data_IF_443595613750
#
_entry.id   IF_443595613750
#
_cell.length_a   1.000
_cell.length_b   1.000
_cell.length_c   1.000
_cell.angle_alpha   90.00
_cell.angle_beta   90.00
_cell.angle_gamma   90.00
#
_symmetry.space_group_name_H-M   'P 1'
#
loop_
_entity.id
_entity.type
_entity.pdbx_description
1 polymer ?
#
# COMPACT_ATOMS: atom_id res chain seq x y z
N UNK A 1 -14.96 1.58 -30.15
CA UNK A 1 -15.40 2.36 -29.07
C UNK A 1 -14.08 2.76 -28.32
N UNK A 2 -13.42 3.92 -28.35
CA UNK A 2 -12.26 4.71 -27.59
C UNK A 2 -12.85 4.27 -26.46
N UNK A 3 -11.93 3.82 -25.12
CA UNK A 3 -12.00 3.55 -23.78
C UNK A 3 -12.18 4.62 -23.37
N UNK A 4 -12.75 5.29 -22.62
CA UNK A 4 -12.99 6.31 -22.03
C UNK A 4 -11.86 6.41 -20.91
N UNK A 5 -11.36 7.40 -19.78
CA UNK A 5 -10.55 7.53 -18.70
C UNK A 5 -11.76 7.72 -17.83
N UNK A 6 -11.61 6.59 -16.41
CA UNK A 6 -12.55 6.25 -15.28
C UNK A 6 -11.18 7.22 -14.26
N UNK A 7 -11.78 7.70 -13.42
CA UNK A 7 -10.85 8.35 -12.34
C UNK A 7 -10.66 7.67 -11.46
N UNK A 8 -11.03 6.31 -11.13
CA UNK A 8 -10.70 5.11 -10.03
C UNK A 8 -10.75 3.64 -11.03
N UNK A 9 -9.55 2.93 -10.77
CA UNK A 9 -10.11 1.42 -11.48
C UNK A 9 -10.76 0.86 -10.32
N UNK A 10 -11.30 -0.48 -11.26
CA UNK A 10 -12.56 -1.29 -10.63
C UNK A 10 -11.51 -1.97 -9.11
N UNK A 11 -10.51 -2.18 -9.47
CA UNK A 11 -8.97 -2.44 -8.68
C UNK A 11 -8.58 -1.98 -7.81
N UNK A 12 -9.48 -0.25 -7.61
CA UNK A 12 -9.06 0.60 -6.51
C UNK A 12 -8.04 1.97 -7.07
N UNK A 13 -7.29 1.81 -7.93
CA UNK A 13 -6.11 2.20 -8.45
C UNK A 13 -6.50 3.83 -8.91
N UNK A 14 -6.48 4.79 -8.85
CA UNK A 14 -6.47 6.19 -9.19
C UNK A 14 -6.38 6.15 -10.40
N UNK A 15 -6.87 6.53 -11.31
CA UNK A 15 -6.17 6.91 -12.52
C UNK A 15 -6.04 8.17 -13.13
N UNK A 16 -4.76 9.21 -12.32
CA UNK A 16 -4.64 10.33 -12.52
C UNK A 16 -3.19 10.32 -12.59
N UNK A 17 -2.47 11.14 -13.28
CA UNK A 17 -1.06 11.40 -13.92
C UNK A 17 -0.89 13.05 -12.96
N UNK A 18 -0.18 13.01 -11.87
CA UNK A 18 0.44 14.54 -11.64
C UNK A 18 1.20 15.34 -12.72
N UNK A 19 1.00 16.16 -13.24
CA UNK A 19 2.01 16.72 -14.27
C UNK A 19 2.69 18.29 -13.80
N UNK A 20 3.84 18.55 -14.01
CA UNK A 20 4.31 19.61 -13.40
C UNK A 20 4.55 19.83 -12.05
N UNK A 21 4.71 18.73 -11.60
CA UNK A 21 5.04 19.38 -9.92
C UNK A 21 6.55 20.15 -9.60
N UNK A 22 6.42 20.81 -9.30
CA UNK A 22 7.61 22.17 -9.07
C UNK A 22 7.99 21.83 -7.65
N UNK A 23 8.06 21.13 -6.94
CA UNK A 23 8.56 20.76 -5.28
C UNK A 23 9.38 19.07 -5.31
N UNK A 24 9.72 18.75 -6.24
CA UNK A 24 9.88 17.36 -6.11
C UNK A 24 10.97 17.27 -5.10
N UNK A 25 11.47 17.93 -4.63
CA UNK A 25 12.60 17.96 -3.50
C UNK A 25 12.00 17.37 -1.62
N UNK A 26 10.86 18.34 -1.97
CA UNK A 26 9.24 17.12 -0.67
C UNK A 26 9.69 15.59 -0.48
N UNK A 27 9.65 14.94 -1.51
CA UNK A 27 9.62 13.57 -1.56
C UNK A 27 10.92 13.50 -1.07
N UNK A 28 11.74 13.83 -1.20
CA UNK A 28 13.64 12.99 -0.61
C UNK A 28 13.64 14.00 0.61
N UNK A 29 12.98 14.69 1.24
CA UNK A 29 12.89 15.14 2.43
C UNK A 29 11.73 13.82 3.66
N UNK A 30 11.42 13.27 3.37
CA UNK A 30 10.79 11.98 3.59
C UNK A 30 11.04 10.99 3.05
N UNK A 31 11.79 10.68 3.19
CA UNK A 31 13.35 9.44 2.81
C UNK A 31 12.65 8.02 3.51
N UNK A 32 11.79 8.18 4.06
CA UNK A 32 11.29 6.45 5.03
C UNK A 32 10.49 6.46 4.53
N UNK A 33 9.23 7.08 4.19
CA UNK A 33 8.18 6.79 3.46
C UNK A 33 8.05 6.48 2.74
N UNK A 34 8.55 7.27 1.62
CA UNK A 34 9.19 6.89 0.47
C UNK A 34 9.89 5.28 0.08
N UNK A 35 10.82 5.28 0.95
CA UNK A 35 11.42 3.83 0.84
C UNK A 35 10.38 2.59 1.29
N UNK A 36 9.23 3.38 1.90
CA UNK A 36 8.68 1.95 2.61
C UNK A 36 7.68 1.79 0.73
N UNK A 37 7.07 2.97 0.52
CA UNK A 37 6.00 2.94 -0.43
C UNK A 37 6.99 2.33 -1.66
N UNK A 38 8.00 2.18 -1.56
CA UNK A 38 8.72 1.26 -3.12
C UNK A 38 8.38 0.12 -3.29
N UNK A 39 8.62 -0.37 -4.63
CA UNK A 39 7.90 -1.74 -4.81
C UNK A 39 9.10 -2.54 -4.17
N UNK A 40 8.39 -3.88 -3.62
CA UNK A 40 9.49 -4.78 -3.07
C UNK A 40 10.78 -4.96 -3.81
N UNK A 41 11.07 -4.88 -4.88
CA UNK A 41 12.77 -4.89 -6.07
C UNK A 41 13.46 -4.05 -5.70
N UNK A 42 12.96 -2.44 -5.01
CA UNK A 42 13.31 -1.61 -5.40
C UNK A 42 14.12 -1.79 -3.90
N UNK A 43 13.01 -1.78 -3.22
CA UNK A 43 13.22 -1.41 -1.33
C UNK A 43 14.57 -3.18 -1.58
N UNK A 44 14.68 -3.98 -1.63
CA UNK A 44 15.41 -5.24 -2.14
C UNK A 44 16.96 -4.29 -2.32
N UNK A 45 16.75 -3.75 -3.39
CA UNK A 45 17.72 -3.18 -4.18
C UNK A 45 18.52 -2.34 -3.42
N UNK A 46 17.76 -1.87 -3.26
CA UNK A 46 18.15 0.09 -1.96
C UNK A 46 19.22 -0.88 -0.76
N UNK A 47 18.13 -2.21 0.10
CA UNK A 47 18.94 -2.62 1.13
C UNK A 47 20.38 -2.98 0.78
N UNK A 48 20.56 -4.22 -0.55
CA UNK A 48 21.60 -4.91 -0.79
C UNK A 48 22.83 -3.58 -1.11
N UNK A 49 22.20 -2.78 -1.86
CA UNK A 49 23.70 -1.73 -2.00
C UNK A 49 23.70 -0.95 -0.96
N UNK A 50 22.75 -0.60 0.24
CA UNK A 50 23.43 0.38 1.57
C UNK A 50 24.53 -0.65 2.29
N UNK A 51 24.39 -2.11 2.28
CA UNK A 51 25.17 -2.76 2.95
C UNK A 51 26.30 -3.00 2.19
N UNK A 52 26.45 -3.11 0.96
CA UNK A 52 27.17 -3.76 0.06
C UNK A 52 28.16 -2.03 -0.07
N UNK A 53 27.89 -1.17 -0.13
CA UNK A 53 28.46 0.55 0.11
C UNK A 53 29.08 1.18 1.20
N UNK A 54 28.49 -0.19 2.75
CA UNK A 54 29.16 0.50 3.42
C UNK A 54 30.10 -0.57 3.91
N UNK A 55 29.90 -1.65 3.95
CA UNK A 55 31.30 -2.49 3.45
C UNK A 55 32.44 -2.66 2.94
N UNK A 56 31.93 -1.94 1.29
CA UNK A 56 33.03 -1.53 0.87
C UNK A 56 33.48 -0.23 1.39
N UNK A 57 33.21 0.81 1.72
CA UNK A 57 33.69 2.05 2.90
C UNK A 57 34.46 1.41 3.87
N UNK A 58 34.03 0.58 4.63
CA UNK A 58 34.65 0.52 5.83
C UNK A 58 35.97 -0.56 5.67
N UNK A 59 35.46 -1.55 4.80
CA UNK A 59 36.54 -2.31 4.05
C UNK A 59 37.84 -1.54 3.46
N UNK A 60 37.45 -0.06 2.77
CA UNK A 60 38.83 0.62 1.79
C UNK A 60 39.44 0.90 3.49
N UNK A 61 38.99 1.87 4.44
CA UNK A 61 39.49 2.23 5.46
C UNK A 61 40.29 1.50 6.42
N UNK A 62 39.93 0.04 6.26
CA UNK A 62 40.25 -0.88 7.01
C UNK A 62 41.22 -1.21 6.48
N UNK A 63 41.87 -1.26 4.55
CA UNK A 63 43.09 -1.16 4.20
C UNK A 63 43.60 -0.03 4.48
N UNK A 64 43.36 0.67 4.16
CA UNK A 64 43.92 2.33 4.46
C UNK A 64 44.99 2.23 5.86
N UNK A 65 44.21 2.03 6.85
CA UNK A 65 44.64 1.88 7.84
C UNK A 65 46.29 0.88 8.30
N UNK A 66 45.78 -0.69 7.31
CA UNK A 66 46.78 -1.37 7.27
C UNK A 66 48.32 -0.62 6.37
N UNK A 67 47.69 -0.24 5.24
CA UNK A 67 48.81 0.21 4.02
C UNK A 67 49.43 1.55 5.21
N UNK A 68 48.51 2.21 5.70
CA UNK A 68 49.40 3.32 6.52
C UNK A 68 50.39 3.09 7.78
N UNK A 69 50.22 1.76 8.58
CA UNK A 69 50.62 1.45 9.44
C UNK A 69 51.93 0.45 8.91
N UNK A 70 51.85 0.41 7.87
CA UNK A 70 53.00 -0.75 7.11
C UNK A 70 52.25 -2.31 7.13
N UNK A 71 51.83 -2.54 7.80
CA UNK A 71 51.05 -4.02 8.02
C UNK A 71 51.28 -4.70 6.44
N UNK A 72 50.75 -4.09 5.28
CA UNK A 72 50.82 -4.85 3.95
C UNK A 72 52.16 -4.70 3.75
N UNK A 73 53.59 -4.23 3.85
CA UNK A 73 54.67 -4.03 3.52
C UNK A 73 55.48 -5.34 3.71
N UNK A 74 56.17 -5.59 2.62
CA UNK A 74 57.27 -7.02 2.17
C UNK A 74 57.96 -7.61 3.47
N UNK A 75 58.74 -6.37 3.86
CA UNK A 75 59.87 -6.53 4.64
C UNK A 75 59.33 -7.04 6.22
N UNK A 76 58.09 -6.42 6.38
CA UNK A 76 57.53 -6.76 7.92
C UNK A 76 56.80 -7.92 8.08
N UNK A 77 56.32 -8.51 7.02
CA UNK A 77 56.14 -10.09 6.44
C UNK A 77 56.96 -11.29 7.21
N UNK A 78 58.10 -11.07 6.51
CA UNK A 78 59.79 -11.29 6.98
C UNK A 78 60.27 -11.26 8.24
N UNK A 79 59.51 -10.36 9.25
CA UNK A 79 59.75 -10.49 10.23
C UNK A 79 59.01 -10.85 11.45
N UNK A 80 57.69 -11.70 10.60
CA UNK A 80 56.37 -12.10 11.09
C UNK A 80 56.86 -13.21 11.59
N UNK A 81 57.75 -13.94 10.57
CA UNK A 81 58.51 -15.34 10.59
C UNK A 81 60.10 -15.63 11.15
N UNK A 82 60.42 -15.38 12.53
CA UNK A 82 61.68 -15.25 12.41
C UNK A 82 62.25 -16.86 12.36
N UNK A 83 62.71 -17.12 11.19
CA UNK A 83 63.79 -17.98 11.81
C UNK A 83 64.54 -17.77 13.10
N UNK A 84 64.71 -19.40 13.76
CA UNK A 84 64.67 -18.80 15.10
C UNK A 84 66.27 -18.42 15.33
N UNK A 85 66.39 -17.24 16.04
CA UNK A 85 67.24 -16.12 16.36
C UNK A 85 67.45 -15.23 16.55
N UNK A 86 66.68 -14.10 16.00
CA UNK A 86 66.63 -12.74 15.93
C UNK A 86 65.72 -12.02 16.90
N UNK A 87 66.30 -11.64 17.85
CA UNK A 87 65.80 -10.89 18.85
C UNK A 87 65.50 -9.34 18.34
N UNK A 88 64.89 -9.05 17.97
CA UNK A 88 64.04 -8.15 17.42
C UNK A 88 62.26 -8.07 17.75
N UNK A 89 62.00 -6.27 18.23
CA UNK A 89 60.35 -6.69 18.61
C UNK A 89 59.59 -6.95 17.44
N UNK A 90 58.93 -8.18 17.70
CA UNK A 90 57.91 -8.87 16.58
C UNK A 90 56.89 -7.65 16.72
N UNK A 91 57.04 -7.25 15.03
CA UNK A 91 56.34 -6.48 14.48
C UNK A 91 54.30 -6.81 14.55
N UNK A 92 53.87 -6.29 15.44
CA UNK A 92 52.55 -6.40 16.11
C UNK A 92 51.78 -5.61 15.00
N UNK A 93 50.74 -6.22 14.10
CA UNK A 93 49.65 -5.52 12.79
C UNK A 93 48.67 -4.82 13.50
N UNK A 94 48.08 -3.99 13.33
CA UNK A 94 46.67 -3.38 13.29
C UNK A 94 45.61 -4.40 13.34
N UNK A 95 45.76 -5.59 12.40
CA UNK A 95 44.91 -6.29 12.44
C UNK A 95 45.57 -7.87 11.74
N UNK A 96 45.27 -8.79 12.34
CA UNK A 96 46.02 -10.24 11.94
C UNK A 96 45.66 -10.65 10.80
N UNK A 97 46.29 -11.39 9.97
CA UNK A 97 46.33 -11.82 8.63
C UNK A 97 45.40 -10.97 7.62
N UNK A 98 45.70 -9.95 7.68
CA UNK A 98 45.24 -8.79 6.35
C UNK A 98 46.38 -9.05 5.32
N UNK A 99 46.07 -9.33 4.12
CA UNK A 99 47.10 -9.79 2.96
C UNK A 99 46.79 -8.74 2.07
N UNK A 100 45.40 -8.41 2.10
CA UNK A 100 44.82 -7.83 0.36
C UNK A 100 43.99 -6.63 0.95
N UNK A 101 43.55 -5.58 -0.29
CA UNK A 101 42.10 -5.12 0.30
C UNK A 101 41.07 -6.10 0.12
N UNK A 102 40.47 -7.46 -0.20
CA UNK A 102 39.80 -8.78 -0.59
C UNK A 102 39.92 -9.08 1.24
N UNK A 103 40.84 -9.60 2.04
CA UNK A 103 40.81 -9.74 3.46
C UNK A 103 40.60 -8.52 3.98
N UNK A 104 40.70 -7.50 3.89
CA UNK A 104 40.19 -6.51 4.51
C UNK A 104 38.44 -5.96 4.17
N UNK A 105 38.31 -6.11 2.80
CA UNK A 105 36.99 -5.77 2.92
C UNK A 105 36.25 -7.35 3.47
N UNK A 106 36.65 -8.28 3.99
CA UNK A 106 36.21 -9.81 4.24
C UNK A 106 35.94 -9.21 5.76
N UNK A 107 37.19 -8.90 6.51
CA UNK A 107 37.54 -8.35 8.00
C UNK A 107 36.16 -7.36 8.64
N UNK A 108 36.01 -6.12 7.09
CA UNK A 108 34.86 -5.25 7.83
C UNK A 108 33.63 -6.28 7.81
N UNK A 109 32.88 -7.43 6.77
CA UNK A 109 32.05 -7.90 6.67
C UNK A 109 31.83 -8.44 8.27
N UNK A 110 32.68 -9.31 8.41
CA UNK A 110 33.01 -10.00 10.01
C UNK A 110 32.80 -8.92 10.85
N UNK A 111 33.08 -7.41 10.91
CA UNK A 111 32.90 -6.67 12.41
C UNK A 111 31.23 -6.17 11.87
N UNK A 112 30.99 -5.69 10.47
CA UNK A 112 29.77 -5.10 10.69
C UNK A 112 28.24 -6.29 10.98
N UNK A 113 28.53 -7.19 10.33
CA UNK A 113 27.38 -8.17 10.57
C UNK A 113 27.83 -8.56 11.51
N UNK A 114 28.75 -8.53 12.44
CA UNK A 114 29.03 -9.68 14.17
C UNK A 114 29.20 -10.99 13.48
N UNK A 115 29.93 -11.64 12.42
CA UNK A 115 29.82 -12.76 12.24
C UNK A 115 31.38 -13.12 13.00
N UNK A 116 32.33 -12.52 13.11
CA UNK A 116 33.87 -12.84 13.99
C UNK A 116 34.13 -13.96 13.71
N UNK A 117 34.49 -14.69 12.18
CA UNK A 117 35.10 -15.81 12.49
C UNK A 117 36.69 -16.22 13.33
N UNK A 118 37.36 -14.99 13.66
CA UNK A 118 38.56 -15.40 14.42
C UNK A 118 39.97 -15.28 13.52
N UNK A 119 39.76 -15.56 12.60
CA UNK A 119 40.85 -15.78 11.77
C UNK A 119 41.89 -13.97 11.50
N UNK A 120 40.67 -13.38 11.82
CA UNK A 120 41.52 -11.86 11.77
C UNK A 120 40.65 -11.35 13.25
N UNK A 121 41.71 -10.85 13.60
CA UNK A 121 41.73 -10.02 15.05
C UNK A 121 42.43 -8.83 14.76
N UNK A 122 41.77 -7.53 15.51
CA UNK A 122 42.24 -6.37 16.00
C UNK A 122 43.14 -6.32 17.31
N UNK A 123 43.93 -5.99 17.52
CA UNK A 123 45.39 -5.80 18.32
C UNK A 123 45.04 -4.45 18.92
N UNK A 124 46.06 -3.67 20.26
CA UNK A 124 45.84 -2.77 20.79
C UNK A 124 46.89 -2.09 20.10
N UNK A 125 48.04 -2.11 19.70
CA UNK A 125 48.83 -1.24 18.94
C UNK A 125 48.23 -0.08 18.20
N UNK A 126 46.95 -0.06 17.56
CA UNK A 126 46.49 0.67 16.61
C UNK A 126 45.48 1.53 17.27
N UNK A 127 45.34 2.70 18.02
CA UNK A 127 44.54 3.73 18.34
C UNK A 127 43.23 4.00 17.03
N UNK A 128 43.83 3.95 16.53
CA UNK A 128 42.94 4.07 15.03
C UNK A 128 42.16 2.88 14.81
N UNK A 129 42.70 1.95 14.91
CA UNK A 129 41.83 0.81 14.40
C UNK A 129 40.60 0.80 15.23
N UNK A 130 41.08 0.53 16.62
CA UNK A 130 40.48 0.83 17.86
C UNK A 130 39.09 1.53 17.47
N UNK A 131 39.28 2.89 17.16
CA UNK A 131 38.37 4.07 17.02
C UNK A 131 37.68 3.86 16.04
N UNK A 132 37.81 2.98 14.46
CA UNK A 132 37.45 2.66 13.26
C UNK A 132 36.18 1.56 13.82
N UNK A 133 36.55 0.57 14.65
CA UNK A 133 35.76 0.07 15.15
C UNK A 133 34.93 -0.23 15.75
N UNK A 134 34.86 1.01 16.65
CA UNK A 134 33.91 1.67 17.38
C UNK A 134 33.20 2.00 16.51
N UNK A 135 33.24 3.22 15.50
CA UNK A 135 32.40 3.77 14.35
C UNK A 135 31.85 3.06 13.53
N UNK A 136 32.39 1.71 12.93
CA UNK A 136 32.06 0.96 12.35
C UNK A 136 30.51 -0.06 13.26
N UNK A 137 30.84 -0.32 14.07
CA UNK A 137 29.48 -0.70 14.76
C UNK A 137 28.38 -0.09 14.93
N UNK A 138 28.79 1.25 15.46
CA UNK A 138 27.59 2.24 15.39
C UNK A 138 26.82 2.35 14.50
N UNK A 139 27.80 2.83 13.52
CA UNK A 139 27.41 2.43 11.99
C UNK A 139 26.34 1.98 11.16
N UNK A 140 27.16 0.53 11.59
CA UNK A 140 26.19 -0.99 11.12
C UNK A 140 24.80 -1.04 11.60
N UNK A 141 25.14 -0.80 13.09
CA UNK A 141 23.43 -0.51 14.48
C UNK A 141 22.66 -0.05 13.89
N UNK A 142 23.34 1.53 13.15
CA UNK A 142 22.26 2.34 13.18
C UNK A 142 21.55 2.15 11.60
N UNK A 143 22.28 1.74 10.72
CA UNK A 143 22.01 1.19 9.57
C UNK A 143 21.07 -0.38 9.18
N UNK A 144 21.30 -1.37 10.33
CA UNK A 144 20.25 -2.46 10.71
C UNK A 144 19.31 -2.14 10.65
N UNK A 145 19.08 -1.12 11.87
CA UNK A 145 17.75 -0.75 12.99
C UNK A 145 16.89 0.10 12.06
N UNK A 146 17.73 0.86 11.19
CA UNK A 146 16.53 1.59 9.92
C UNK A 146 16.13 0.82 9.16
N UNK A 147 16.74 -0.45 8.53
CA UNK A 147 16.93 -1.42 7.39
C UNK A 147 15.46 -2.54 8.00
N UNK A 148 15.74 -2.75 9.45
CA UNK A 148 14.51 -3.61 9.85
C UNK A 148 13.62 -2.71 10.10
N UNK A 149 13.55 -1.62 10.50
CA UNK A 149 11.91 -0.92 11.01
C UNK A 149 11.47 -0.57 9.52
N UNK A 150 12.17 -0.20 8.63
CA UNK A 150 11.54 -0.27 6.88
C UNK A 150 10.94 -1.65 6.43
N UNK A 151 11.58 -2.51 6.79
CA UNK A 151 10.72 -3.88 6.34
C UNK A 151 9.80 -3.95 7.05
N UNK A 152 10.09 -4.26 8.66
CA UNK A 152 8.81 -4.39 9.32
C UNK A 152 7.81 -3.64 9.28
N UNK A 153 7.61 -2.14 8.79
CA UNK A 153 6.79 -1.11 8.24
C UNK A 153 6.14 -1.92 7.31
N UNK A 154 7.07 -2.09 6.16
CA UNK A 154 6.09 -2.37 5.19
C UNK A 154 5.40 -3.58 4.91
N UNK A 155 6.27 -4.56 5.71
CA UNK A 155 5.56 -6.07 5.62
C UNK A 155 4.27 -6.03 6.96
N UNK A 156 4.09 -4.88 7.74
CA UNK A 156 3.04 -4.62 8.21
C UNK A 156 1.58 -3.99 7.54
N UNK A 157 2.29 -3.38 6.35
CA UNK A 157 1.08 -2.29 5.39
C UNK A 157 0.09 -3.33 5.26
N UNK A 158 -0.98 -3.16 5.25
CA UNK A 158 -2.47 -3.32 5.01
C UNK A 158 -2.92 -3.37 3.73
N UNK A 159 -1.82 -2.94 2.60
CA UNK A 159 -2.68 -3.18 1.24
C UNK A 159 -2.99 -4.13 0.75
N UNK A 160 -2.07 -5.74 0.88
CA UNK A 160 -2.82 -7.20 0.86
C UNK A 160 -4.37 -6.92 1.05
N UNK A 161 -4.65 -6.67 2.39
CA UNK A 161 -6.17 -6.73 3.02
C UNK A 161 -7.11 -6.11 2.15
N UNK A 162 -6.63 -4.52 1.28
CA UNK A 162 -7.66 -4.14 0.51
C UNK A 162 -8.26 -4.82 -0.39
N UNK A 163 -7.19 -5.83 -0.92
CA UNK A 163 -7.74 -6.61 -1.74
C UNK A 163 -8.80 -8.10 -1.70
N UNK A 164 -8.82 -8.02 -0.59
CA UNK A 164 -9.87 -9.54 0.29
C UNK A 164 -10.75 -8.81 0.24
N UNK A 165 -11.11 -7.51 0.12
CA UNK A 165 -12.51 -6.72 0.27
C UNK A 165 -13.32 -6.37 -1.21
N UNK A 166 -14.21 -7.14 -1.46
CA UNK A 166 -14.51 -7.39 -2.91
C UNK A 166 -15.56 -6.15 -3.24
N UNK A 167 -15.73 -5.67 -4.23
CA UNK A 167 -17.30 -4.88 -4.43
C UNK A 167 -17.75 -5.98 -5.46
N UNK A 168 -19.55 -5.66 -5.67
CA UNK A 168 -19.82 -5.83 -6.54
C UNK A 168 -19.65 -5.29 -8.80
N UNK A 169 -19.52 -6.04 -9.00
CA UNK A 169 -18.78 -5.80 -10.70
C UNK A 169 -20.00 -4.87 -10.88
N UNK A 170 -21.13 -4.95 -11.11
CA UNK A 170 -21.92 -3.97 -11.43
C UNK A 170 -23.04 -3.46 -10.25
N UNK A 171 -23.50 -1.96 -10.29
CA UNK A 171 -23.97 -1.55 -9.60
C UNK A 171 -25.55 -1.42 -9.75
N UNK A 172 -26.71 -1.97 -9.21
CA UNK A 172 -27.65 -1.94 -9.51
C UNK A 172 -28.63 -0.73 -8.82
N UNK A 173 -30.32 -0.45 -9.74
CA UNK A 173 -30.99 0.63 -9.62
C UNK A 173 -32.53 -0.09 -9.54
N UNK A 174 -33.04 -0.51 -8.18
CA UNK A 174 -34.76 -1.33 -8.27
C UNK A 174 -35.27 -0.28 -7.08
N UNK A 175 -36.51 -0.50 -7.70
CA UNK A 175 -37.65 0.46 -6.39
C UNK A 175 -37.43 -1.04 -5.04
N UNK A 176 -37.33 0.02 -4.09
CA UNK A 176 -37.61 -0.99 -2.67
C UNK A 176 -38.56 0.26 -2.07
N UNK A 177 -39.60 -0.35 -1.36
CA UNK A 177 -40.52 0.52 -0.62
C UNK A 177 -41.25 2.06 -1.35
N UNK A 178 -41.38 1.68 -2.54
CA UNK A 178 -41.78 2.81 -3.77
C UNK A 178 -40.80 3.19 -3.49
N UNK A 179 -39.51 3.80 -3.30
CA UNK A 179 -38.33 4.65 -3.36
C UNK A 179 -37.47 3.66 -4.59
N UNK A 180 -37.00 4.66 -5.55
CA UNK A 180 -35.40 4.28 -6.45
C UNK A 180 -34.51 3.97 -5.66
N UNK A 181 -34.12 3.41 -5.22
CA UNK A 181 -32.62 2.88 -4.55
C UNK A 181 -31.43 2.18 -5.73
N UNK A 182 -30.31 2.80 -5.89
CA UNK A 182 -29.03 2.91 -6.24
C UNK A 182 -28.59 1.80 -4.74
N UNK A 183 -27.70 0.38 -5.52
CA UNK A 183 -27.25 -0.45 -4.48
C UNK A 183 -26.29 -0.84 -4.90
N UNK A 184 -25.25 -1.53 -4.00
CA UNK A 184 -23.99 -2.36 -4.47
C UNK A 184 -23.73 -3.47 -3.18
N UNK A 185 -23.22 -4.32 -3.90
CA UNK A 185 -22.98 -5.70 -2.58
C UNK A 185 -21.36 -5.55 -2.18
N UNK A 186 -20.79 -5.35 -1.48
CA UNK A 186 -19.73 -5.39 -0.82
C UNK A 186 -19.98 -6.94 -0.04
N UNK A 187 -18.13 -7.50 0.16
CA UNK A 187 -18.14 -8.52 0.83
C UNK A 187 -16.71 -8.77 1.20
N UNK A 188 -16.35 -9.54 2.55
CA UNK A 188 -14.78 -9.65 2.78
C UNK A 188 -14.48 -11.11 2.55
N UNK A 189 -13.45 -11.80 1.75
CA UNK A 189 -13.12 -13.05 1.52
C UNK A 189 -12.76 -13.55 2.80
N UNK A 190 -12.17 -13.24 3.83
CA UNK A 190 -11.51 -13.48 4.83
C UNK A 190 -12.55 -13.93 6.35
N UNK A 191 -11.84 -14.76 6.81
CA UNK A 191 -12.58 -15.23 8.32
C UNK A 191 -12.64 -13.77 9.38
N UNK A 192 -11.09 -13.15 9.45
CA UNK A 192 -10.85 -11.83 10.45
C UNK A 192 -11.85 -10.50 10.00
N UNK A 193 -12.50 -9.96 10.95
CA UNK A 193 -13.11 -9.25 10.87
C UNK A 193 -12.32 -7.94 10.52
N UNK A 194 -12.96 -6.67 9.83
CA UNK A 194 -12.92 -5.65 9.80
C UNK A 194 -13.48 -4.26 10.73
N UNK A 195 -12.86 -4.13 11.25
CA UNK A 195 -13.47 -3.06 12.91
C UNK A 195 -13.74 -1.88 12.91
N UNK A 196 -14.84 -1.16 13.04
CA UNK A 196 -15.33 0.51 12.74
C UNK A 196 -15.48 0.70 11.22
N UNK A 197 -15.78 -0.77 10.19
CA UNK A 197 -16.35 -0.53 8.84
C UNK A 197 -16.82 0.24 8.48
N UNK A 198 -16.61 1.51 8.00
CA UNK A 198 -17.61 2.66 7.35
C UNK A 198 -17.36 2.86 5.28
N UNK A 199 -18.52 3.11 4.94
CA UNK A 199 -18.66 3.24 3.73
C UNK A 199 -19.23 4.81 3.06
N UNK A 200 -18.10 4.80 2.44
CA UNK A 200 -18.59 6.38 1.64
C UNK A 200 -18.52 6.33 0.38
N UNK A 201 -19.83 7.13 -0.34
CA UNK A 201 -20.16 7.29 -2.00
C UNK A 201 -19.91 8.26 -2.10
N UNK A 202 -19.25 8.89 -3.55
CA UNK A 202 -19.11 10.31 -4.09
C UNK A 202 -19.62 9.97 -5.65
N UNK A 203 -20.44 10.89 -5.91
CA UNK A 203 -20.81 10.96 -7.45
C UNK A 203 -19.48 11.87 -7.87
N UNK A 204 -18.90 11.43 -8.84
CA UNK A 204 -18.23 12.08 -9.60
C UNK A 204 -18.80 12.90 -10.81
N UNK A 205 -18.81 14.00 -11.20
CA UNK A 205 -19.42 14.48 -12.33
C UNK A 205 -18.91 15.79 -12.61
N UNK A 206 -18.79 16.25 -14.09
CA UNK A 206 -18.60 17.67 -14.13
C UNK A 206 -20.01 18.49 -14.14
N UNK A 207 -19.53 19.33 -13.78
CA UNK A 207 -20.51 20.65 -13.13
C UNK A 207 -20.37 21.48 -13.41
N UNK A 208 -21.04 22.48 -14.02
CA UNK A 208 -20.95 24.21 -14.12
C UNK A 208 -21.88 24.48 -13.68
N UNK A 209 -21.43 25.75 -12.83
CA UNK A 209 -22.40 26.97 -12.01
C UNK A 209 -22.47 27.50 -12.29
N UNK A 210 -23.70 28.49 -12.19
CA UNK A 210 -24.46 29.14 -12.29
C UNK A 210 -23.54 30.65 -13.19
N UNK A 211 -22.35 30.82 -12.37
CA UNK A 211 -21.47 32.13 -12.46
C UNK A 211 -20.36 31.60 -13.53
N UNK A 212 -20.67 30.16 -14.49
CA UNK A 212 -20.17 29.48 -15.81
C UNK A 212 -18.77 29.36 -15.02
N UNK A 213 -18.30 28.76 -14.03
CA UNK A 213 -17.26 28.20 -13.92
C UNK A 213 -17.57 26.80 -13.95
N UNK A 214 -16.61 26.01 -14.59
CA UNK A 214 -16.87 24.41 -15.10
C UNK A 214 -15.67 23.73 -13.77
N UNK A 215 -16.70 23.19 -13.37
CA UNK A 215 -15.47 22.14 -12.37
C UNK A 215 -15.35 20.64 -13.60
N UNK A 216 -14.23 20.56 -13.69
CA UNK A 216 -14.36 18.89 -14.44
C UNK A 216 -14.20 17.84 -13.94
N UNK A 217 -14.02 17.75 -12.22
CA UNK A 217 -14.40 16.32 -11.37
C UNK A 217 -15.14 16.80 -10.33
N UNK A 218 -16.54 17.18 -10.26
CA UNK A 218 -17.03 17.97 -8.77
C UNK A 218 -17.38 16.61 -7.91
N UNK A 219 -16.78 16.16 -6.82
CA UNK A 219 -17.74 15.11 -6.20
C UNK A 219 -18.31 15.49 -5.25
N UNK A 220 -19.82 14.91 -5.23
CA UNK A 220 -20.14 15.24 -4.19
C UNK A 220 -20.90 13.70 -3.89
N UNK A 221 -20.87 14.16 -2.21
CA UNK A 221 -21.48 12.77 -1.24
C UNK A 221 -22.39 12.32 -1.46
N UNK A 222 -22.43 11.32 -1.16
CA UNK A 222 -23.87 10.30 -1.35
C UNK A 222 -24.16 9.75 0.12
N UNK A 223 -25.33 10.37 0.78
CA UNK A 223 -25.09 9.83 2.07
C UNK A 223 -25.67 7.37 1.85
N UNK A 224 -25.46 7.17 2.53
CA UNK A 224 -25.97 5.48 2.74
C UNK A 224 -27.42 5.32 3.55
N UNK A 225 -28.24 4.88 3.00
CA UNK A 225 -29.53 5.08 3.87
C UNK A 225 -28.87 4.00 5.39
N UNK A 226 -29.28 4.07 6.29
CA UNK A 226 -29.47 3.56 7.50
C UNK A 226 -30.08 4.18 8.88
N UNK A 227 -31.25 3.20 8.91
CA UNK A 227 -32.06 3.63 9.97
C UNK A 227 -31.71 4.04 11.21
N UNK A 228 -30.21 4.02 11.38
CA UNK A 228 -29.64 4.68 12.95
C UNK A 228 -28.83 5.92 12.18
N UNK A 229 -28.69 6.71 10.79
CA UNK A 229 -28.72 7.46 10.41
C UNK A 229 -26.66 7.73 10.14
N UNK A 230 -26.23 6.55 10.60
CA UNK A 230 -24.74 6.41 10.19
C UNK A 230 -24.40 5.84 9.37
N UNK A 231 -22.93 5.76 8.74
CA UNK A 231 -22.09 5.01 7.86
C UNK A 231 -21.65 3.78 8.30
N UNK A 232 -21.85 2.86 9.48
CA UNK A 232 -20.82 2.08 9.60
C UNK A 232 -21.61 1.10 9.52
N UNK A 233 -21.09 0.00 8.87
CA UNK A 233 -21.11 -1.18 9.06
C UNK A 233 -21.05 -2.42 9.52
N UNK A 234 -21.42 -3.71 10.34
CA UNK A 234 -20.99 -4.82 10.59
C UNK A 234 -20.60 -5.73 8.74
N UNK A 235 -19.57 -5.90 8.60
CA UNK A 235 -19.16 -6.78 7.62
C UNK A 235 -18.64 -8.40 8.01
N UNK A 236 -19.65 -9.29 8.42
CA UNK A 236 -19.24 -10.23 8.04
C UNK A 236 -19.93 -11.07 7.25
N UNK A 237 -20.56 -11.03 6.85
CA UNK A 237 -21.32 -11.83 5.43
C UNK A 237 -21.76 -10.29 4.67
N UNK A 238 -21.43 -11.23 3.23
CA UNK A 238 -21.68 -10.02 2.30
C UNK A 238 -23.07 -8.97 2.39
N UNK A 239 -23.13 -7.96 2.56
CA UNK A 239 -24.06 -7.04 2.61
C UNK A 239 -24.30 -5.82 1.52
N UNK A 240 -25.37 -5.77 0.95
CA UNK A 240 -26.08 -4.71 0.20
C UNK A 240 -26.09 -3.34 0.87
N UNK A 241 -25.29 -2.68 -0.25
CA UNK A 241 -25.05 -0.97 0.31
C UNK A 241 -26.58 -0.79 -0.33
N UNK A 242 -26.82 0.64 -0.23
CA UNK A 242 -27.87 1.64 -1.18
C UNK A 242 -28.09 2.76 -0.55
N UNK A 243 -28.29 3.75 -1.26
CA UNK A 243 -28.58 4.38 -0.97
C UNK A 243 -30.48 5.02 -1.68
N UNK A 244 -30.89 5.99 -1.32
CA UNK A 244 -32.41 6.30 -1.55
C UNK A 244 -32.17 7.31 -2.47
N UNK A 245 -32.48 7.25 -3.86
CA UNK A 245 -32.80 8.41 -4.73
C UNK A 245 -33.49 9.64 -4.44
N UNK A 246 -33.16 10.17 -3.86
CA UNK A 246 -34.46 11.55 -3.10
C UNK A 246 -33.98 12.66 -3.93
N UNK A 247 -34.89 13.92 -3.20
CA UNK A 247 -34.66 14.91 -4.06
C UNK A 247 -33.01 15.66 -3.52
N UNK A 248 -32.55 15.64 -2.85
CA UNK A 248 -31.20 16.04 -2.22
C UNK A 248 -29.84 15.31 -3.28
N UNK A 249 -30.68 13.73 -3.79
CA UNK A 249 -29.45 13.23 -4.18
C UNK A 249 -29.15 13.72 -5.58
N UNK A 250 -27.82 13.80 -5.69
CA UNK A 250 -27.58 14.07 -6.94
C UNK A 250 -27.84 13.57 -8.36
N UNK A 251 -28.70 12.12 -8.14
CA UNK A 251 -29.13 10.77 -9.13
C UNK A 251 -30.90 11.22 -9.31
N UNK A 252 -31.11 12.48 -9.01
CA UNK A 252 -32.53 12.74 -8.77
C UNK A 252 -33.28 12.40 -10.42
N UNK A 253 -32.54 13.47 -11.00
CA UNK A 253 -32.82 13.40 -12.08
C UNK A 253 -32.56 12.41 -13.61
N UNK A 254 -31.88 11.20 -13.53
CA UNK A 254 -31.29 10.48 -13.98
C UNK A 254 -32.41 9.50 -14.57
N UNK A 255 -32.56 10.03 -15.51
CA UNK A 255 -33.53 8.57 -16.21
C UNK A 255 -33.01 7.37 -16.90
N UNK A 256 -33.27 6.22 -17.13
CA UNK A 256 -32.97 5.37 -17.47
C UNK A 256 -32.31 5.46 -18.92
N UNK A 257 -33.02 5.90 -19.70
CA UNK A 257 -32.83 5.86 -21.06
C UNK A 257 -31.20 6.82 -21.15
N UNK A 258 -31.39 7.89 -19.92
CA UNK A 258 -29.94 8.70 -20.58
C UNK A 258 -28.69 7.71 -19.45
N UNK A 259 -29.05 6.99 -18.90
CA UNK A 259 -28.19 6.49 -17.89
C UNK A 259 -27.14 6.33 -19.08
N UNK A 260 -26.92 5.51 -19.84
CA UNK A 260 -25.90 5.13 -20.96
C UNK A 260 -25.41 6.68 -21.39
N UNK A 261 -26.01 7.71 -21.71
CA UNK A 261 -25.45 8.39 -22.42
C UNK A 261 -24.77 9.74 -21.69
N UNK A 262 -25.17 9.62 -20.53
CA UNK A 262 -24.73 10.45 -18.91
C UNK A 262 -22.72 9.75 -19.33
N UNK A 263 -22.05 10.44 -20.28
CA UNK A 263 -20.77 9.84 -20.44
C UNK A 263 -19.69 10.19 -19.13
N UNK A 264 -20.14 10.74 -18.41
CA UNK A 264 -19.75 11.61 -17.54
C UNK A 264 -19.80 11.31 -16.31
N UNK A 265 -20.72 10.42 -15.98
CA UNK A 265 -21.38 9.92 -14.40
C UNK A 265 -20.75 8.80 -13.94
N UNK A 266 -19.85 9.17 -12.97
CA UNK A 266 -18.76 8.30 -12.16
C UNK A 266 -18.93 7.91 -10.74
N UNK A 267 -19.29 6.97 -10.07
CA UNK A 267 -19.59 6.64 -8.39
C UNK A 267 -18.74 5.85 -8.05
N UNK A 268 -17.98 6.39 -6.53
CA UNK A 268 -16.65 6.18 -6.67
C UNK A 268 -17.15 5.49 -5.02
N UNK A 269 -16.99 4.23 -4.61
CA UNK A 269 -17.18 3.65 -3.28
C UNK A 269 -16.10 3.65 -2.26
N UNK A 270 -15.49 4.03 -1.36
CA UNK A 270 -14.85 4.00 -0.46
C UNK A 270 -15.07 3.25 0.66
N UNK A 271 -14.54 2.12 0.93
CA UNK A 271 -14.98 1.31 2.32
C UNK A 271 -13.60 1.41 2.77
N UNK A 272 -13.56 2.49 4.33
CA UNK A 272 -12.72 2.22 5.13
C UNK A 272 -12.55 1.04 6.78
N UNK A 273 -11.94 0.71 7.00
CA UNK A 273 -12.01 -0.01 8.51
C UNK A 273 -10.94 0.04 9.06
N UNK A 274 -10.48 -0.86 10.22
CA UNK A 274 -9.32 -1.16 11.14
C UNK A 274 -9.61 -3.12 10.87
N UNK A 275 -8.41 -3.16 10.21
CA UNK A 275 -8.26 -4.74 10.39
C UNK A 275 -7.42 -5.30 11.57
N UNK A 276 -8.39 -6.14 12.02
CA UNK A 276 -8.33 -6.88 13.45
C UNK A 276 -7.22 -7.09 13.85
N UNK A 277 -6.14 -7.66 12.77
CA UNK A 277 -4.44 -8.14 13.26
C UNK A 277 -4.12 -7.55 13.43
N UNK A 278 -3.71 -6.42 12.68
CA UNK A 278 -2.61 -5.52 13.08
C UNK A 278 -3.13 -3.94 13.64
N UNK A 279 -4.31 -3.70 13.61
CA UNK A 279 -5.02 -2.76 14.01
C UNK A 279 -4.81 -1.39 13.36
N UNK A 280 -4.10 -1.50 11.93
CA UNK A 280 -4.14 -0.31 10.82
C UNK A 280 -5.23 -0.24 10.08
N UNK A 281 -5.19 0.96 9.63
CA UNK A 281 -6.89 1.28 9.15
C UNK A 281 -6.52 0.55 7.72
N UNK A 282 -7.64 0.43 6.87
CA UNK A 282 -7.11 0.48 5.44
C UNK A 282 -8.32 0.69 4.74
N UNK A 283 -8.16 1.36 3.17
CA UNK A 283 -8.92 1.32 2.65
C UNK A 283 -9.39 0.59 1.37
N UNK A 284 -10.36 0.11 0.83
CA UNK A 284 -11.01 -0.55 -0.12
C UNK A 284 -11.44 0.39 -1.12
N UNK A 285 -11.02 0.57 -2.48
CA UNK A 285 -11.81 1.42 -3.49
C UNK A 285 -12.44 1.13 -4.44
N UNK A 286 -13.22 1.14 -5.02
CA UNK A 286 -13.83 0.91 -6.38
C UNK A 286 -14.65 1.99 -7.16
N UNK A 287 -14.77 2.04 -8.60
CA UNK A 287 -16.03 3.00 -8.98
C UNK A 287 -16.85 2.04 -9.97
N UNK A 288 -17.84 3.07 -10.25
CA UNK A 288 -18.97 2.41 -11.27
C UNK A 288 -19.32 3.79 -12.50
N UNK A 289 -19.21 3.41 -13.30
CA UNK A 289 -19.45 4.09 -14.59
C UNK A 289 -20.89 4.09 -14.81
N UNK A 290 -21.24 4.82 -15.48
CA UNK A 290 -22.52 4.57 -16.42
C UNK A 290 -22.99 3.16 -16.70
N UNK A 291 -22.14 2.79 -17.47
CA UNK A 291 -22.17 1.38 -18.40
C UNK A 291 -22.58 0.52 -17.25
N UNK A 292 -21.94 0.30 -16.08
CA UNK A 292 -21.48 -0.56 -15.36
C UNK A 292 -23.28 -0.45 -14.00
N UNK A 293 -23.81 0.66 -14.27
CA UNK A 293 -25.08 0.30 -13.82
C UNK A 293 -26.17 -0.13 -14.25
N UNK A 294 -26.82 -1.45 -13.73
CA UNK A 294 -28.00 -1.91 -14.40
C UNK A 294 -29.43 -1.09 -13.45
N UNK A 295 -30.25 -0.60 -14.71
CA UNK A 295 -31.45 0.04 -14.25
C UNK A 295 -32.68 -1.50 -14.36
N UNK A 296 -33.42 -1.56 -12.98
CA UNK A 296 -34.19 -2.76 -13.49
C UNK A 296 -33.98 -3.79 -12.79
N UNK A 297 -33.04 -4.18 -12.19
CA UNK A 297 -31.93 -5.19 -11.66
C UNK A 297 -31.80 -5.27 -9.98
N UNK A 298 -32.42 -6.41 -9.51
CA UNK A 298 -31.89 -7.09 -7.71
C UNK A 298 -31.06 -7.81 -7.69
N UNK A 299 -30.06 -7.95 -6.81
CA UNK A 299 -28.98 -8.79 -6.60
C UNK A 299 -29.72 -9.99 -6.13
N UNK A 300 -29.33 -10.96 -6.37
CA UNK A 300 -29.24 -12.81 -5.95
C UNK A 300 -29.19 -13.16 -4.31
N UNK A 301 -29.89 -13.65 -3.57
CA UNK A 301 -29.88 -13.98 -2.58
C UNK A 301 -28.99 -14.88 -2.47
N UNK A 302 -27.47 -14.59 -1.77
CA UNK A 302 -26.26 -15.64 -1.81
C UNK A 302 -26.59 -16.32 -0.20
N UNK A 303 -26.97 -15.60 1.01
CA UNK A 303 -26.88 -16.68 2.10
C UNK A 303 -28.20 -17.38 2.21
N UNK A 304 -27.68 -18.63 2.58
CA UNK A 304 -28.37 -19.87 2.61
C UNK A 304 -28.24 -20.28 4.13
N UNK A 305 -29.26 -20.87 4.79
CA UNK A 305 -28.67 -21.96 6.17
C UNK A 305 -28.92 -22.85 5.74
N UNK A 306 -27.52 -23.76 6.15
CA UNK A 306 -27.29 -25.06 5.83
C UNK A 306 -26.69 -25.80 6.97
N UNK A 307 -27.09 -26.71 7.62
CA UNK A 307 -26.57 -27.56 8.45
C UNK A 307 -26.28 -26.76 10.45
N UNK A 308 -26.97 -25.52 10.13
CA UNK A 308 -27.25 -25.22 11.80
C UNK A 308 -26.56 -23.61 11.44
N UNK A 309 -25.36 -23.59 10.08
CA UNK A 309 -24.70 -22.61 9.66
C UNK A 309 -25.23 -21.70 8.78
N UNK A 310 -24.95 -20.27 8.69
CA UNK A 310 -25.22 -19.72 7.91
C UNK A 310 -23.95 -19.90 6.52
N UNK A 311 -24.00 -20.38 4.95
CA UNK A 311 -23.84 -20.45 4.00
C UNK A 311 -23.58 -19.66 2.94
N UNK A 312 -22.57 -19.39 2.83
CA UNK A 312 -22.37 -17.75 1.57
C UNK A 312 -21.92 -18.26 0.35
N UNK A 313 -22.56 -18.41 -0.65
CA UNK A 313 -22.26 -18.89 -2.11
C UNK A 313 -22.01 -17.71 -2.67
N UNK A 314 -19.95 -17.34 -2.46
CA UNK A 314 -19.57 -16.08 -3.91
C UNK A 314 -19.71 -16.21 -4.96
N UNK A 315 -20.17 -17.71 -5.64
CA UNK A 315 -20.37 -17.65 -6.93
C UNK A 315 -21.55 -17.15 -7.37
N UNK A 316 -22.90 -16.50 -7.21
CA UNK A 316 -23.39 -15.42 -6.67
C UNK A 316 -22.81 -14.47 -6.45
N UNK A 317 -21.95 -13.84 -6.05
CA UNK A 317 -21.79 -12.42 -5.58
C UNK A 317 -22.53 -11.52 -6.60
N UNK A 318 -21.96 -11.80 -8.04
CA UNK A 318 -22.33 -10.97 -8.69
C UNK A 318 -23.60 -11.07 -9.39
N UNK A 319 -24.52 -11.77 -8.95
CA UNK A 319 -25.84 -12.21 -9.94
C UNK A 319 -26.61 -11.20 -9.69
N UNK A 320 -27.43 -11.54 -10.87
CA UNK A 320 -28.80 -9.62 -10.71
C UNK A 320 -29.98 -10.88 -11.24
N UNK A 321 -31.07 -10.27 -10.98
CA UNK A 321 -32.37 -10.60 -11.84
C UNK A 321 -33.27 -9.41 -11.89
N UNK A 322 -34.28 -9.31 -12.72
CA UNK A 322 -34.41 -8.58 -13.88
C UNK A 322 -35.60 -8.48 -13.24
N UNK A 323 -36.38 -7.06 -12.42
CA UNK A 323 -37.57 -6.50 -11.21
C UNK A 323 -38.41 -6.00 -12.24
N UNK A 324 -39.52 -5.71 -12.28
CA UNK A 324 -40.48 -4.75 -12.99
C UNK A 324 -39.85 -3.40 -12.13
N UNK A 325 -39.65 -2.62 -12.22
CA UNK A 325 -39.09 -1.52 -12.35
C UNK A 325 -39.78 0.06 -12.93
N UNK A 326 -40.21 1.27 -12.59
CA UNK A 326 -40.66 1.80 -13.58
C UNK A 326 -39.04 2.39 -14.51
N UNK A 327 -39.89 2.71 -15.78
CA UNK A 327 -38.63 3.52 -16.42
C UNK A 327 -38.60 5.00 -16.94
N UNK A 328 -39.16 6.00 -15.31
CA UNK A 328 -38.56 6.87 -15.25
C UNK A 328 -37.77 7.51 -14.79
N UNK A 329 -37.62 8.85 -14.67
CA UNK A 329 -36.80 8.97 -13.15
C UNK A 329 -37.31 8.93 -11.72
N UNK A 330 -36.68 9.64 -10.43
CA UNK A 330 -37.04 9.84 -9.30
C UNK A 330 -37.65 10.53 -9.24
N UNK A 331 -37.68 11.63 -9.92
CA UNK A 331 -38.38 13.07 -9.98
C UNK A 331 -39.84 12.74 -10.21
N UNK A 332 -39.80 11.73 -11.72
CA UNK A 332 -41.30 11.70 -11.92
C UNK A 332 -42.04 10.63 -11.25
N UNK A 333 -41.41 9.40 -10.50
CA UNK A 333 -41.88 8.76 -9.76
C UNK A 333 -42.60 9.33 -8.35
N UNK A 334 -42.19 10.57 -7.73
CA UNK A 334 -42.08 11.17 -6.83
C UNK A 334 -43.82 12.01 -7.06
N UNK A 335 -43.59 12.45 -8.15
CA UNK A 335 -44.78 13.81 -9.11
C UNK A 335 -45.97 13.11 -8.94
N UNK A 336 -45.69 11.79 -9.96
CA UNK A 336 -46.86 10.90 -10.52
C UNK A 336 -46.39 9.60 -9.29
N UNK A 337 -47.36 9.80 -8.12
CA UNK A 337 -47.52 8.25 -7.44
C UNK A 337 -48.58 7.49 -8.43
N UNK A 338 -49.15 7.58 -9.29
CA UNK A 338 -49.73 6.55 -9.86
C UNK A 338 -48.67 5.79 -11.17
N UNK A 339 -47.71 5.73 -11.39
CA UNK A 339 -46.97 5.18 -12.00
C UNK A 339 -46.36 3.83 -11.01
N UNK A 340 -46.46 3.84 -9.58
CA UNK A 340 -45.89 2.91 -8.76
C UNK A 340 -47.29 1.66 -9.06
#
# INVERSE_FOLDING_TARGET
RERRARFVGKNGACNVAHKNIREQGRFLQDVFTTLVDLKWPHTLLIFTMSFLCSWLLFGMVWWLIAFAHGDLDHSTRLQRDPAEGAAGAAFVPCVTSIHSFTSAFLFSIEVQVTIGFGGRMVTEECPAAILVLIVQNIVGLVINAIMLGCIFMKTSQAHRRAETLIFSKHAVIALREGRLCFMLRVGDLRKSMIISATIRMQVVKKTASLEGEVVPLNQIDIQMENPVGGNSIFLVSPLIIYHVIDKNSPLYDISPMNLHHHEDLEIIVILEGVVETTGITTQARTSYLADEILWGQRFVPIVAEEDGRYSVDYSKFGNTVKVPTPSCTARQLEEDRSIM
#
